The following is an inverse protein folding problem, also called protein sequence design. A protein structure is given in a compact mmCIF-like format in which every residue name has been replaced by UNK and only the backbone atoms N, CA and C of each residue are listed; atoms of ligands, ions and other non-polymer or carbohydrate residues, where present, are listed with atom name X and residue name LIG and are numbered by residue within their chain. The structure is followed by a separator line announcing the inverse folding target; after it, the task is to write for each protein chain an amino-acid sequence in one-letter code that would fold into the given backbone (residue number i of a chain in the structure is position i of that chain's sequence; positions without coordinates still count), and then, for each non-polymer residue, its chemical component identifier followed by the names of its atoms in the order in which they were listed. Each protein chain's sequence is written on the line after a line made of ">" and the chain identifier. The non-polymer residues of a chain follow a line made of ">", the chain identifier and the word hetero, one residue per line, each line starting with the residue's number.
data_IF_704151980177
#
_entry.id   IF_704151980177
#
_cell.length_a   1.000
_cell.length_b   1.000
_cell.length_c   1.000
_cell.angle_alpha   90.00
_cell.angle_beta   90.00
_cell.angle_gamma   90.00
#
_symmetry.space_group_name_H-M   'P 1'
#
loop_
_entity.id
_entity.type
_entity.pdbx_description
1 polymer ?
#
# COMPACT_ATOMS: atom_id res chain seq x y z
N UNK A 1 3.44 16.45 -10.81
CA UNK A 1 2.30 16.27 -9.55
C UNK A 1 1.82 14.57 -9.80
N UNK A 2 1.73 13.60 -8.79
CA UNK A 2 0.78 12.74 -9.04
C UNK A 2 -0.18 12.84 -9.21
N UNK A 3 -0.63 12.34 -11.14
CA UNK A 3 -2.03 12.63 -11.05
C UNK A 3 -2.83 12.54 -10.41
N UNK A 4 -4.40 13.09 -9.89
CA UNK A 4 -5.34 13.04 -8.93
C UNK A 4 -5.92 11.52 -9.34
N UNK A 5 -5.89 11.23 -10.48
CA UNK A 5 -6.77 9.85 -10.63
C UNK A 5 -6.25 8.62 -10.14
N UNK A 6 -4.69 8.44 -9.48
CA UNK A 6 -4.19 7.11 -8.89
C UNK A 6 -4.74 6.96 -7.69
N UNK A 7 -4.98 7.78 -6.84
CA UNK A 7 -5.01 8.27 -5.36
C UNK A 7 -6.59 8.11 -5.51
N UNK A 8 -7.75 8.34 -6.37
CA UNK A 8 -9.19 7.99 -6.50
C UNK A 8 -9.59 6.55 -6.81
N UNK A 9 -8.97 5.39 -7.03
CA UNK A 9 -9.07 4.55 -7.45
C UNK A 9 -8.80 3.59 -6.56
N UNK A 10 -9.39 3.00 -5.08
CA UNK A 10 -9.65 1.78 -4.23
C UNK A 10 -9.80 0.62 -4.40
N UNK A 11 -9.88 0.23 -6.01
CA UNK A 11 -9.57 -1.00 -6.61
C UNK A 11 -8.60 -1.55 -7.63
N UNK A 12 -8.39 -3.24 -7.25
CA UNK A 12 -7.63 -3.56 -8.58
C UNK A 12 -8.74 -4.37 -9.11
N UNK A 13 -8.09 -4.18 -10.51
CA UNK A 13 -9.19 -4.58 -11.51
C UNK A 13 -8.01 -4.08 -12.85
N UNK A 14 -8.68 -5.77 -13.82
CA UNK A 14 -8.02 -5.08 -15.22
C UNK A 14 -6.57 -5.45 -15.37
N UNK A 15 -5.62 -5.83 -14.46
CA UNK A 15 -4.39 -6.08 -14.45
C UNK A 15 -3.67 -4.88 -14.47
N UNK A 16 -4.63 -3.91 -13.68
CA UNK A 16 -3.92 -2.24 -14.15
C UNK A 16 -3.02 -2.36 -12.74
N UNK A 17 -2.80 -2.96 -11.29
CA UNK A 17 -1.73 -2.95 -10.58
C UNK A 17 -0.32 -3.00 -11.04
N UNK A 18 0.32 -3.68 -11.62
CA UNK A 18 1.64 -3.30 -12.37
C UNK A 18 1.35 -2.50 -13.62
N UNK A 19 0.83 -2.14 -14.20
CA UNK A 19 0.89 -1.45 -15.37
C UNK A 19 0.05 0.64 -14.34
N UNK A 20 -0.42 0.37 -13.67
CA UNK A 20 -0.50 1.85 -12.91
C UNK A 20 0.08 1.76 -12.23
N UNK A 21 0.61 1.32 -11.28
CA UNK A 21 1.69 1.40 -10.29
C UNK A 21 3.40 1.40 -10.58
N UNK A 22 3.59 0.66 -11.39
CA UNK A 22 5.26 0.77 -11.65
C UNK A 22 5.69 1.99 -12.12
N UNK A 23 4.94 3.13 -12.45
CA UNK A 23 5.85 4.07 -12.44
C UNK A 23 5.86 5.11 -11.10
N UNK A 24 4.72 5.17 -10.50
CA UNK A 24 4.62 5.40 -9.29
C UNK A 24 5.71 4.94 -8.40
N UNK A 25 5.92 3.76 -8.18
CA UNK A 25 6.44 2.63 -7.37
C UNK A 25 8.24 2.25 -7.66
N UNK A 26 8.12 2.70 -8.26
CA UNK A 26 9.73 2.98 -8.82
C UNK A 26 10.46 4.40 -8.80
N UNK A 27 9.40 5.74 -8.68
CA UNK A 27 9.22 6.96 -7.99
C UNK A 27 9.64 7.30 -6.74
N UNK A 28 8.79 6.69 -6.08
CA UNK A 28 9.00 6.25 -4.67
C UNK A 28 10.14 5.52 -3.99
N UNK A 29 10.81 4.92 -4.50
CA UNK A 29 11.32 3.81 -4.07
C UNK A 29 12.93 4.90 -4.84
N UNK A 30 13.13 5.56 -5.58
CA UNK A 30 13.67 6.30 -6.07
C UNK A 30 14.12 7.56 -5.20
N UNK A 31 13.01 8.18 -4.40
CA UNK A 31 13.05 9.62 -3.82
C UNK A 31 13.83 8.93 -2.26
N UNK A 32 13.18 7.80 -1.83
CA UNK A 32 13.46 7.15 -0.79
C UNK A 32 14.87 7.01 -0.98
N UNK A 33 15.48 6.29 -1.66
CA UNK A 33 16.78 6.14 -1.97
C UNK A 33 17.60 7.61 -1.86
N UNK A 34 17.03 8.47 -2.30
CA UNK A 34 17.84 10.03 -2.49
C UNK A 34 18.16 10.49 -1.23
N UNK A 35 16.89 10.31 -0.18
CA UNK A 35 16.32 10.88 1.22
C UNK A 35 17.77 10.22 1.99
N UNK A 36 17.86 8.81 1.50
CA UNK A 36 18.76 8.29 2.33
C UNK A 36 20.43 8.15 1.81
N UNK A 37 21.10 8.56 1.09
CA UNK A 37 22.16 9.41 0.60
C UNK A 37 22.05 10.63 0.83
N UNK A 38 21.35 11.34 0.61
CA UNK A 38 21.35 13.19 1.48
C UNK A 38 21.73 12.99 2.76
N UNK A 39 20.86 11.90 3.45
CA UNK A 39 21.25 11.74 5.20
C UNK A 39 22.05 11.73 5.22
N UNK A 40 23.06 10.25 4.61
CA UNK A 40 24.43 10.15 4.61
C UNK A 40 25.20 10.99 4.26
N UNK A 41 24.83 11.35 3.41
CA UNK A 41 26.08 12.99 2.94
C UNK A 41 26.45 13.50 4.38
N UNK A 42 24.74 14.28 4.97
CA UNK A 42 25.46 14.80 5.98
C UNK A 42 25.69 14.80 6.94
N UNK A 43 25.40 13.38 7.32
CA UNK A 43 25.85 12.86 8.27
C UNK A 43 27.51 12.78 8.53
N UNK A 44 28.15 12.72 7.51
CA UNK A 44 29.38 12.16 7.54
C UNK A 44 30.32 13.30 6.74
N UNK A 45 29.91 14.56 6.13
CA UNK A 45 30.06 15.95 5.74
C UNK A 45 30.83 15.54 4.34
N UNK A 46 30.04 14.51 3.39
CA UNK A 46 30.79 14.39 2.01
C UNK A 46 29.44 14.25 0.96
N UNK A 47 30.04 14.38 -0.56
CA UNK A 47 29.68 14.96 -1.38
C UNK A 47 28.24 13.84 -1.77
N UNK A 48 27.28 14.10 -2.01
CA UNK A 48 26.34 12.55 -2.10
C UNK A 48 26.63 11.74 -3.32
N UNK A 49 27.51 12.14 -4.68
CA UNK A 49 27.81 11.50 -5.82
C UNK A 49 29.07 10.22 -5.01
N UNK A 50 29.85 10.72 -3.87
CA UNK A 50 30.45 9.62 -3.70
C UNK A 50 29.78 7.92 -2.78
N UNK A 51 28.63 8.52 -2.62
CA UNK A 51 28.16 7.74 -2.06
C UNK A 51 27.68 6.54 -2.50
N UNK A 52 27.20 5.29 -2.29
CA UNK A 52 26.91 3.97 -2.80
C UNK A 52 25.41 3.29 -2.22
N UNK A 53 24.53 3.30 -2.44
CA UNK A 53 23.28 2.83 -2.00
C UNK A 53 23.12 1.30 -2.77
N UNK A 54 23.04 0.14 -2.21
CA UNK A 54 22.86 -0.94 -2.39
C UNK A 54 22.93 -2.04 -1.02
N UNK A 55 22.02 -3.01 -1.47
CA UNK A 55 21.22 -4.25 -0.22
C UNK A 55 21.10 -3.57 1.07
N UNK A 56 20.41 -2.11 1.23
CA UNK A 56 20.16 -2.08 2.19
C UNK A 56 21.28 -1.38 2.89
N UNK A 57 22.27 -1.28 2.53
CA UNK A 57 23.36 -0.29 3.06
C UNK A 57 24.24 0.68 2.07
N UNK A 58 24.31 1.55 2.97
CA UNK A 58 24.85 3.11 2.23
C UNK A 58 26.35 3.21 2.26
N UNK A 59 27.13 3.07 1.58
CA UNK A 59 28.70 3.02 1.35
C UNK A 59 29.51 4.39 0.99
N UNK A 60 30.25 5.07 1.49
CA UNK A 60 31.40 5.79 1.15
C UNK A 60 32.87 5.59 1.11
N UNK A 61 33.33 5.16 -0.48
CA UNK A 61 34.30 4.34 -1.52
C UNK A 61 35.17 4.89 -0.15
N UNK A 62 35.76 6.11 -0.59
CA UNK A 62 37.17 6.57 -0.12
C UNK A 62 37.28 6.38 1.09
N UNK A 63 36.41 6.77 2.32
CA UNK A 63 36.37 6.16 4.11
C UNK A 63 36.50 5.07 4.09
N UNK A 64 35.57 4.29 3.23
CA UNK A 64 35.33 3.33 3.84
C UNK A 64 33.58 2.72 4.74
N UNK A 65 33.68 4.27 5.16
CA UNK A 65 32.48 4.28 6.10
C UNK A 65 30.90 3.61 5.43
N UNK A 66 30.37 2.96 6.13
CA UNK A 66 29.01 2.45 5.83
C UNK A 66 28.02 2.69 7.01
N UNK A 67 26.75 2.55 6.28
CA UNK A 67 25.47 2.45 7.37
C UNK A 67 24.45 1.81 6.65
N UNK A 68 23.58 1.40 7.42
CA UNK A 68 22.44 0.48 7.08
C UNK A 68 21.22 1.36 6.74
N UNK A 69 19.91 0.98 5.54
CA UNK A 69 19.01 2.08 5.92
C UNK A 69 17.85 2.26 7.41
N UNK A 70 17.90 1.43 7.58
CA UNK A 70 17.29 1.17 9.00
C UNK A 70 18.09 2.21 10.18
N UNK A 71 19.15 2.13 10.48
CA UNK A 71 19.68 3.09 11.04
C UNK A 71 19.65 4.42 10.53
N UNK A 72 19.64 4.97 9.67
CA UNK A 72 19.45 6.26 8.87
C UNK A 72 18.11 6.89 9.03
N UNK A 73 17.22 5.89 8.84
CA UNK A 73 15.87 5.80 8.28
C UNK A 73 15.12 7.23 8.90
N UNK A 74 15.19 7.47 10.46
CA UNK A 74 14.54 9.08 11.12
C UNK A 74 15.49 10.07 10.28
N UNK A 75 16.76 9.88 10.22
CA UNK A 75 17.45 11.01 9.86
C UNK A 75 16.96 11.50 8.38
N UNK A 76 16.27 10.42 7.19
CA UNK A 76 16.42 10.49 6.13
C UNK A 76 14.76 11.24 5.65
N UNK A 77 13.86 10.64 7.21
CA UNK A 77 12.49 11.45 7.15
C UNK A 77 12.53 12.94 7.03
N UNK A 78 13.26 13.23 8.00
CA UNK A 78 13.49 14.84 8.31
C UNK A 78 14.75 15.21 7.38
N UNK A 79 15.16 14.83 6.24
CA UNK A 79 15.36 15.46 5.22
C UNK A 79 14.41 15.83 3.88
N UNK A 80 14.57 17.33 3.57
CA UNK A 80 13.93 17.50 2.62
C UNK A 80 13.24 16.60 1.39
N UNK A 81 11.84 16.93 0.97
CA UNK A 81 11.77 15.89 -0.21
C UNK A 81 12.47 16.65 -1.61
N UNK A 82 13.57 15.70 -2.37
CA UNK A 82 13.62 16.18 -3.62
C UNK A 82 12.91 16.48 -4.06
N UNK A 83 13.25 17.47 -5.27
CA UNK A 83 12.27 18.01 -6.70
C UNK A 83 11.61 16.74 -7.41
N UNK A 84 10.91 16.30 -7.65
CA UNK A 84 10.04 15.28 -8.09
C UNK A 84 11.29 14.94 -9.72
N UNK A 85 11.49 16.11 -10.57
CA UNK A 85 11.76 16.24 -11.70
C UNK A 85 13.65 15.46 -11.47
N UNK A 86 14.11 16.16 -10.51
CA UNK A 86 15.49 15.79 -10.11
C UNK A 86 15.47 14.47 -9.79
N UNK A 87 14.66 13.79 -9.84
CA UNK A 87 14.77 12.23 -8.97
C UNK A 87 14.83 11.06 -10.43
N UNK A 88 15.91 10.23 -10.50
CA UNK A 88 17.35 9.42 -11.11
C UNK A 88 16.08 8.06 -11.03
N UNK A 89 15.22 7.74 -12.15
CA UNK A 89 14.62 6.19 -11.61
C UNK A 89 15.80 5.23 -12.88
N UNK A 90 15.91 4.23 -12.25
CA UNK A 90 16.91 3.29 -12.81
C UNK A 90 16.39 2.56 -14.11
N UNK A 91 17.13 2.70 -15.12
CA UNK A 91 17.26 2.34 -16.80
C UNK A 91 16.60 1.08 -16.32
N UNK A 92 15.89 -0.01 -17.32
CA UNK A 92 16.31 -1.19 -17.44
C UNK A 92 17.20 -2.22 -17.20
N UNK A 93 18.29 -1.76 -17.62
CA UNK A 93 19.63 -2.29 -17.64
C UNK A 93 20.16 -1.88 -16.47
N UNK A 94 20.00 -1.18 -15.69
CA UNK A 94 20.15 -1.25 -14.04
C UNK A 94 19.46 -1.95 -12.66
N UNK A 95 18.20 -2.61 -13.20
CA UNK A 95 17.34 -3.35 -12.90
C UNK A 95 18.13 -4.87 -12.44
N UNK A 96 17.93 -5.21 -10.69
CA UNK A 96 18.20 -6.47 -10.33
C UNK A 96 17.17 -6.99 -10.14
N UNK A 97 16.05 -7.09 -9.55
CA UNK A 97 14.66 -7.42 -9.33
C UNK A 97 13.85 -7.76 -10.26
N UNK A 98 13.36 -6.54 -10.82
CA UNK A 98 12.51 -6.99 -12.27
C UNK A 98 13.30 -7.87 -13.32
N UNK A 99 12.44 -8.85 -13.89
CA UNK A 99 12.94 -9.31 -15.19
C UNK A 99 13.67 -10.23 -14.47
N UNK A 100 13.37 -10.11 -12.77
CA UNK A 100 14.27 -12.10 -12.58
C UNK A 100 12.96 -13.02 -12.03
N UNK A 101 13.17 -14.14 -11.85
CA UNK A 101 12.51 -15.25 -11.19
C UNK A 101 12.40 -14.89 -9.76
N UNK A 102 10.96 -14.33 -8.87
CA UNK A 102 10.63 -14.36 -7.50
C UNK A 102 9.97 -15.25 -7.37
N UNK A 103 9.89 -16.06 -6.08
CA UNK A 103 8.81 -16.56 -5.67
C UNK A 103 8.17 -15.20 -4.59
N UNK A 104 6.80 -15.23 -4.79
CA UNK A 104 6.08 -15.01 -3.83
C UNK A 104 5.74 -15.33 -2.37
N UNK A 105 6.20 -14.33 -1.70
CA UNK A 105 6.54 -14.29 -0.38
C UNK A 105 5.19 -15.12 0.85
N UNK A 106 4.24 -15.29 0.14
CA UNK A 106 2.90 -15.66 0.70
C UNK A 106 2.57 -17.07 0.37
N UNK A 107 3.18 -17.47 -1.07
CA UNK A 107 3.10 -19.18 -1.09
C UNK A 107 3.17 -20.03 -0.53
N UNK A 108 4.08 -19.44 0.61
CA UNK A 108 4.39 -21.26 1.58
C UNK A 108 2.95 -21.57 2.47
N UNK A 109 2.64 -19.74 3.18
CA UNK A 109 1.19 -19.76 3.82
C UNK A 109 0.03 -20.33 3.00
N UNK A 110 -0.12 -19.80 1.96
CA UNK A 110 -1.14 -20.52 1.24
C UNK A 110 -1.07 -21.86 0.79
N UNK A 111 -0.06 -22.18 0.37
CA UNK A 111 -0.32 -23.97 0.14
C UNK A 111 -0.02 -24.89 1.66
N UNK A 112 0.17 -24.37 2.81
CA UNK A 112 0.26 -25.38 3.84
C UNK A 112 -0.94 -24.94 5.02
N UNK A 113 -2.26 -23.90 4.35
CA UNK A 113 -3.64 -23.26 4.78
C UNK A 113 -3.39 -22.30 5.96
N UNK A 114 -1.63 -21.78 6.25
CA UNK A 114 -1.53 -20.84 7.01
C UNK A 114 -2.00 -19.49 6.76
N UNK A 115 -2.55 -19.33 5.88
CA UNK A 115 -2.59 -17.72 5.27
C UNK A 115 -3.50 -17.33 5.81
N UNK A 116 -4.38 -16.35 6.68
CA UNK A 116 -5.22 -15.66 6.91
C UNK A 116 -5.85 -14.50 6.29
N UNK A 117 -7.11 -15.28 6.08
CA UNK A 117 -7.80 -14.00 4.87
C UNK A 117 -9.16 -13.08 5.69
N UNK A 118 -9.69 -12.50 5.32
CA UNK A 118 -10.71 -11.76 5.88
C UNK A 118 -11.94 -12.60 6.42
N UNK A 119 -11.79 -13.81 5.78
CA UNK A 119 -13.49 -14.50 6.35
C UNK A 119 -12.37 -15.42 7.30
N UNK A 120 -11.50 -15.29 7.68
CA UNK A 120 -10.62 -16.03 8.76
C UNK A 120 -10.60 -15.20 10.01
N UNK A 121 -10.70 -14.13 10.11
CA UNK A 121 -10.63 -13.23 11.06
C UNK A 121 -11.07 -13.15 12.14
N UNK A 122 -11.18 -13.26 13.24
CA UNK A 122 -11.58 -13.66 14.41
C UNK A 122 -11.36 -12.96 15.62
N UNK A 123 -12.43 -11.64 16.25
CA UNK A 123 -11.86 -10.41 17.17
C UNK A 123 -13.00 -11.00 18.03
N UNK A 124 -12.24 -10.70 19.78
CA UNK A 124 -13.22 -10.74 20.70
C UNK A 124 -14.35 -9.82 20.73
N UNK A 125 -15.61 -10.78 21.14
CA UNK A 125 -16.87 -9.87 21.02
C UNK A 125 -17.32 -9.84 19.15
N UNK A 126 -16.52 -10.21 18.40
CA UNK A 126 -16.91 -10.61 16.67
C UNK A 126 -18.37 -11.04 16.60
N UNK A 127 -19.33 -10.35 15.76
CA UNK A 127 -20.75 -10.79 15.38
C UNK A 127 -20.79 -10.75 14.09
N UNK A 128 -21.27 -11.76 13.79
CA UNK A 128 -21.79 -12.36 12.45
C UNK A 128 -22.96 -11.27 11.97
N UNK A 129 -22.94 -11.02 10.70
CA UNK A 129 -24.21 -10.15 10.35
C UNK A 129 -24.46 -11.01 8.54
N UNK A 130 -26.15 -10.92 8.25
CA UNK A 130 -26.00 -11.51 7.21
C UNK A 130 -26.41 -10.06 6.33
N UNK A 131 -26.98 -10.45 4.89
CA UNK A 131 -26.96 -8.77 4.48
C UNK A 131 -28.22 -9.14 3.66
N UNK A 132 -29.23 -8.35 3.80
CA UNK A 132 -30.71 -9.11 2.75
C UNK A 132 -30.36 -7.80 1.74
N UNK A 133 -30.35 -8.19 0.62
CA UNK A 133 -29.85 -6.92 -0.61
C UNK A 133 -31.81 -6.43 -0.78
N UNK A 134 -32.04 -5.29 -1.93
CA UNK A 134 -32.86 -5.66 -2.44
C UNK A 134 -32.76 -6.12 -3.39
N UNK A 135 -33.72 -6.63 -4.29
CA UNK A 135 -33.46 -7.66 -5.39
C UNK A 135 -33.07 -6.55 -6.95
N UNK A 136 -33.66 -5.10 -6.48
CA UNK A 136 -33.51 -4.07 -7.60
C UNK A 136 -32.27 -3.81 -7.53
N UNK A 137 -31.53 -3.03 -8.87
CA UNK A 137 -30.61 -1.79 -8.22
C UNK A 137 -30.93 -0.48 -8.12
N UNK A 138 -30.36 0.11 -6.87
CA UNK A 138 -30.74 1.17 -6.42
C UNK A 138 -31.92 1.28 -5.78
N UNK A 139 -32.83 0.25 -5.42
CA UNK A 139 -33.95 0.13 -4.33
C UNK A 139 -33.19 0.28 -3.20
N UNK A 140 -34.67 1.12 -2.21
CA UNK A 140 -34.64 1.56 -0.62
C UNK A 140 -34.83 0.44 -0.08
N UNK A 141 -34.76 0.52 1.27
CA UNK A 141 -35.98 -0.47 2.26
C UNK A 141 -36.90 0.37 2.61
N UNK A 142 -37.98 0.31 1.96
CA UNK A 142 -39.27 0.64 2.99
C UNK A 142 -39.63 0.67 3.81
N UNK A 143 -39.40 -0.54 4.43
CA UNK A 143 -39.86 -1.48 5.79
C UNK A 143 -39.60 -2.94 6.08
N UNK A 144 -39.32 -2.82 7.22
CA UNK A 144 -38.61 -4.53 7.53
C UNK A 144 -39.64 -4.34 8.84
N UNK A 145 -40.07 -5.70 9.68
CA UNK A 145 -40.60 -6.04 11.01
C UNK A 145 -39.65 -6.28 11.80
N UNK A 146 -38.97 -5.20 12.53
CA UNK A 146 -37.67 -5.48 13.69
C UNK A 146 -38.34 -6.87 14.47
N UNK A 147 -39.10 -6.32 14.74
CA UNK A 147 -39.64 -7.01 16.14
C UNK A 147 -39.63 -8.44 15.57
N UNK A 148 -40.47 -9.28 14.54
CA UNK A 148 -40.56 -10.35 14.34
C UNK A 148 -38.84 -10.84 13.63
N UNK A 149 -38.19 -9.96 13.34
CA UNK A 149 -36.56 -10.59 13.04
C UNK A 149 -35.93 -10.35 14.11
N UNK A 150 -36.09 -9.56 15.57
CA UNK A 150 -35.82 -9.49 16.73
C UNK A 150 -35.61 -11.04 17.45
N UNK A 151 -37.05 -11.32 17.27
CA UNK A 151 -37.94 -12.82 18.01
C UNK A 151 -36.97 -14.12 17.77
N UNK A 152 -36.67 -14.13 16.55
CA UNK A 152 -35.80 -15.55 15.79
C UNK A 152 -34.42 -15.52 16.60
N UNK A 153 -34.27 -16.99 16.78
CA UNK A 153 -33.26 -17.23 17.75
C UNK A 153 -31.49 -16.90 17.28
N UNK A 154 -30.56 -16.42 18.19
CA UNK A 154 -29.58 -16.03 17.40
C UNK A 154 -29.50 -13.91 17.24
N UNK A 155 -30.76 -13.91 16.51
CA UNK A 155 -30.60 -12.59 15.95
C UNK A 155 -30.54 -11.59 17.36
N UNK A 156 -29.73 -10.75 17.09
CA UNK A 156 -29.32 -9.49 18.41
C UNK A 156 -30.06 -8.65 17.46
N UNK A 157 -29.86 -8.07 15.92
CA UNK A 157 -30.31 -6.51 15.84
C UNK A 157 -30.04 -6.93 14.03
N UNK A 158 -31.10 -5.93 13.62
CA UNK A 158 -31.17 -5.68 12.35
C UNK A 158 -30.91 -3.86 12.13
N UNK A 159 -30.55 -3.80 11.54
CA UNK A 159 -29.94 -2.41 10.80
C UNK A 159 -29.99 -2.50 9.49
N UNK A 160 -30.79 -1.16 9.10
CA UNK A 160 -30.85 -0.79 7.89
C UNK A 160 -29.94 0.44 7.63
N UNK A 161 -28.71 -0.50 6.04
CA UNK A 161 -27.87 0.63 5.57
C UNK A 161 -28.17 1.45 4.11
N UNK A 162 -27.98 2.55 3.91
CA UNK A 162 -28.39 3.02 2.51
C UNK A 162 -27.21 2.59 1.77
N UNK A 163 -27.58 2.28 0.93
CA UNK A 163 -26.16 2.20 -0.20
C UNK A 163 -25.54 3.59 -0.82
N UNK A 164 -24.31 3.47 -0.30
CA UNK A 164 -23.46 4.98 -0.94
C UNK A 164 -23.82 5.63 -2.52
N UNK A 165 -24.49 6.18 -2.51
CA UNK A 165 -25.28 6.95 -4.10
C UNK A 165 -23.67 6.78 -4.91
N UNK A 166 -23.43 6.11 -5.81
CA UNK A 166 -22.62 5.44 -7.32
C UNK A 166 -22.19 6.80 -7.68
N UNK A 167 -22.89 7.82 -7.46
CA UNK A 167 -22.21 8.78 -8.19
C UNK A 167 -21.17 9.78 -6.94
N UNK A 168 -21.44 9.41 -6.19
CA UNK A 168 -20.77 9.96 -4.56
C UNK A 168 -19.25 9.66 -4.87
N UNK A 169 -18.92 8.49 -5.33
CA UNK A 169 -17.68 8.30 -6.12
C UNK A 169 -17.25 9.02 -6.90
N UNK A 170 -17.43 9.76 -8.03
CA UNK A 170 -16.97 10.28 -8.97
C UNK A 170 -16.99 12.07 -8.26
N UNK A 171 -15.80 12.39 -7.76
CA UNK A 171 -15.21 13.51 -7.23
C UNK A 171 -15.92 14.34 -5.98
N UNK A 172 -14.91 14.41 -5.24
CA UNK A 172 -14.28 16.31 -4.84
C UNK A 172 -12.56 15.78 -4.89
#
# INVERSE_FOLDING_TARGET
>A
GIPDSLYRRMRTNAASSVKDGRYYLQLDGAEARERLLLAAASMWSVPVAELTAKSSVITHATSGRTTTYGRIAQRAAETPHPHPETIAIKAPDQWTLMGTERKNLDVPLKVTGQAVYGIDVRLPGMKWAAVKACPVYGGDVKRYDFDAVRAMPGVRTAVPFPIPDPSCTRGR
#
